data_IF_527866976219
#
_entry.id   IF_527866976219
#
_cell.length_a   1.000
_cell.length_b   1.000
_cell.length_c   1.000
_cell.angle_alpha   90.00
_cell.angle_beta   90.00
_cell.angle_gamma   90.00
#
_symmetry.space_group_name_H-M   'P 1'
#
loop_
_entity.id
_entity.type
_entity.pdbx_description
1 polymer ?
#
# COMPACT_ATOMS: atom_id res chain seq x y z
N UNK A 1 -15.90 37.75 36.11
CA UNK A 1 -15.92 37.83 34.69
C UNK A 1 -14.19 36.81 34.61
N UNK A 2 -14.18 35.46 34.99
CA UNK A 2 -13.32 34.63 34.82
C UNK A 2 -13.94 33.31 34.10
N UNK A 3 -13.82 33.15 32.93
CA UNK A 3 -13.95 31.48 32.64
C UNK A 3 -12.89 31.68 31.23
N UNK A 4 -12.16 31.26 31.56
CA UNK A 4 -11.23 30.95 30.13
C UNK A 4 -10.89 29.27 30.81
N UNK A 5 -11.34 28.35 30.01
CA UNK A 5 -10.74 27.36 30.35
C UNK A 5 -12.06 26.41 30.14
N UNK A 6 -12.27 25.39 29.09
CA UNK A 6 -13.41 24.20 29.35
C UNK A 6 -14.06 24.51 28.06
N UNK A 7 -13.65 24.53 26.74
CA UNK A 7 -14.12 24.16 25.46
C UNK A 7 -12.41 23.48 24.35
N UNK A 8 -12.48 22.30 24.53
CA UNK A 8 -13.09 21.46 23.82
C UNK A 8 -12.82 21.79 22.26
N UNK A 9 -11.46 21.57 22.10
CA UNK A 9 -10.83 21.35 20.39
C UNK A 9 -9.53 20.52 20.08
N UNK A 10 -9.52 19.19 21.03
CA UNK A 10 -8.32 18.59 20.61
C UNK A 10 -8.64 17.91 19.45
N UNK A 11 -7.79 18.69 18.51
CA UNK A 11 -7.69 18.31 17.21
C UNK A 11 -6.70 17.10 16.89
N UNK A 12 -6.82 15.88 16.64
CA UNK A 12 -6.11 15.16 16.79
C UNK A 12 -5.37 15.40 15.00
N UNK A 13 -3.90 15.90 15.23
CA UNK A 13 -2.87 15.80 13.74
C UNK A 13 -2.50 14.42 13.30
N UNK A 14 -3.44 13.84 13.31
CA UNK A 14 -3.99 12.38 12.58
C UNK A 14 -3.65 12.15 11.13
N UNK A 15 -4.24 13.05 10.36
CA UNK A 15 -5.04 13.03 8.94
C UNK A 15 -3.57 13.14 7.83
N UNK A 16 -2.18 13.07 8.08
CA UNK A 16 -1.29 13.29 7.15
C UNK A 16 -0.33 12.28 6.46
N UNK A 17 -0.80 11.09 7.28
CA UNK A 17 -0.19 9.49 6.68
C UNK A 17 -0.94 8.58 5.80
N UNK A 18 -1.62 8.73 4.96
CA UNK A 18 -3.06 8.33 4.14
C UNK A 18 -2.55 8.65 2.43
N UNK A 19 -1.89 10.03 2.33
CA UNK A 19 -1.72 10.26 0.76
C UNK A 19 -0.45 9.94 0.28
N UNK A 20 -0.06 8.69 0.54
CA UNK A 20 1.79 8.50 0.03
C UNK A 20 1.85 7.34 -0.65
N UNK A 21 0.80 6.47 -1.12
CA UNK A 21 0.99 5.26 -2.01
C UNK A 21 0.60 4.90 -2.91
N UNK A 22 -0.15 5.99 -3.19
CA UNK A 22 -0.67 6.39 -4.42
C UNK A 22 -0.12 6.75 -5.92
N UNK A 23 1.05 7.70 -5.43
CA UNK A 23 2.27 8.02 -5.91
C UNK A 23 3.40 7.14 -7.06
N UNK A 24 3.24 6.03 -6.19
CA UNK A 24 4.00 5.11 -6.63
C UNK A 24 3.48 4.00 -7.82
N UNK A 25 1.97 4.34 -8.16
CA UNK A 25 1.33 3.61 -9.37
C UNK A 25 1.65 3.75 -10.66
N UNK A 26 1.85 5.63 -10.63
CA UNK A 26 1.76 6.00 -12.11
C UNK A 26 3.62 5.72 -12.86
N UNK A 27 4.43 5.85 -12.28
CA UNK A 27 5.81 5.91 -12.41
C UNK A 27 6.06 4.45 -13.54
N UNK A 28 5.43 3.35 -13.25
CA UNK A 28 5.83 2.29 -14.06
C UNK A 28 5.15 1.81 -14.85
N UNK A 29 4.12 2.51 -15.40
CA UNK A 29 3.37 2.06 -16.78
C UNK A 29 3.99 3.08 -17.90
N UNK A 30 4.67 3.99 -17.76
CA UNK A 30 5.72 4.91 -18.71
C UNK A 30 6.65 4.15 -19.12
N UNK A 31 7.86 3.33 -18.38
CA UNK A 31 9.00 2.59 -18.99
C UNK A 31 8.84 1.79 -19.91
N UNK A 32 7.14 1.03 -19.85
CA UNK A 32 7.11 0.01 -20.78
C UNK A 32 7.23 0.70 -22.14
N UNK A 33 6.63 1.84 -22.66
CA UNK A 33 6.54 2.24 -23.93
C UNK A 33 7.81 2.41 -25.24
N UNK A 34 9.24 2.19 -25.02
CA UNK A 34 10.28 2.74 -25.51
C UNK A 34 11.07 2.14 -25.86
N UNK A 35 10.54 0.38 -26.35
CA UNK A 35 11.56 -0.53 -26.90
C UNK A 35 10.64 -1.60 -27.94
N UNK A 36 10.71 -1.32 -29.01
CA UNK A 36 11.13 -2.27 -30.45
C UNK A 36 10.79 -1.56 -31.81
N UNK A 37 12.13 -1.89 -32.31
CA UNK A 37 11.98 -1.86 -33.78
C UNK A 37 12.94 -2.78 -33.89
N UNK A 38 12.99 -4.08 -34.84
CA UNK A 38 13.48 -4.22 -35.94
C UNK A 38 14.34 -4.17 -37.21
N UNK A 39 15.65 -3.80 -37.47
CA UNK A 39 16.00 -3.66 -39.01
C UNK A 39 16.69 -5.15 -39.45
N UNK A 40 15.59 -5.70 -40.32
CA UNK A 40 15.95 -6.87 -41.24
C UNK A 40 15.70 -6.78 -42.65
N UNK A 41 16.72 -5.58 -43.16
CA UNK A 41 15.95 -5.64 -44.88
C UNK A 41 16.99 -5.00 -45.60
N UNK A 42 18.15 -6.29 -46.02
CA UNK A 42 19.45 -6.04 -46.82
C UNK A 42 20.15 -6.71 -47.32
N UNK A 43 19.10 -7.84 -47.82
CA UNK A 43 19.79 -8.87 -48.62
C UNK A 43 19.15 -9.25 -49.86
N UNK A 44 18.67 -8.50 -50.64
CA UNK A 44 17.62 -8.77 -51.95
C UNK A 44 18.22 -8.28 -52.96
N UNK A 45 19.05 -7.09 -52.73
CA UNK A 45 19.78 -5.98 -53.86
C UNK A 45 21.15 -6.83 -54.81
N UNK A 46 21.11 -8.24 -54.40
CA UNK A 46 22.48 -8.89 -54.99
C UNK A 46 21.72 -9.49 -56.63
N UNK A 47 20.29 -9.35 -56.92
CA UNK A 47 20.20 -9.49 -58.42
C UNK A 47 19.78 -8.83 -59.24
N UNK A 48 19.62 -7.59 -58.91
CA UNK A 48 19.30 -6.63 -60.13
C UNK A 48 21.10 -6.19 -60.80
N UNK A 49 21.87 -5.90 -59.63
CA UNK A 49 23.27 -5.87 -60.02
C UNK A 49 23.64 -6.53 -60.36
N UNK A 50 23.50 -8.01 -61.18
CA UNK A 50 24.18 -8.78 -62.04
C UNK A 50 24.23 -8.88 -63.70
N UNK A 51 22.75 -8.74 -63.72
CA UNK A 51 22.76 -7.48 -64.98
C UNK A 51 22.92 -6.51 -65.60
N UNK A 52 23.10 -5.52 -64.63
CA UNK A 52 23.89 -4.41 -65.15
C UNK A 52 25.81 -4.57 -65.23
N UNK A 53 26.32 -5.36 -64.78
CA UNK A 53 27.58 -5.77 -64.80
C UNK A 53 27.89 -6.75 -65.85
N UNK A 54 27.20 -7.47 -66.35
CA UNK A 54 27.28 -8.23 -67.25
C UNK A 54 27.28 -7.09 -68.62
N UNK A 55 26.58 -6.23 -68.89
CA UNK A 55 26.38 -4.87 -69.81
C UNK A 55 27.41 -3.70 -69.76
N UNK A 56 27.76 -3.61 -68.73
CA UNK A 56 28.78 -2.65 -68.29
C UNK A 56 30.32 -3.39 -68.67
N UNK A 57 30.53 -4.82 -68.20
CA UNK A 57 32.21 -5.80 -68.87
C UNK A 57 32.28 -5.80 -70.19
N UNK A 58 31.17 -5.77 -70.83
CA UNK A 58 31.36 -5.73 -72.58
C UNK A 58 32.01 -4.40 -73.03
N UNK A 59 31.37 -3.34 -72.47
CA UNK A 59 31.84 -2.23 -72.73
C UNK A 59 33.28 -1.65 -72.31
N UNK A 60 33.64 -1.92 -71.53
CA UNK A 60 34.97 -1.54 -70.26
C UNK A 60 36.45 -2.64 -71.14
N UNK A 61 35.91 -4.10 -72.26
CA UNK A 61 37.14 -4.76 -72.18
C UNK A 61 37.51 -3.74 -74.27
N UNK A 62 37.21 -3.05 -74.31
CA UNK A 62 37.58 -2.05 -75.94
C UNK A 62 38.46 -0.89 -75.32
N UNK A 63 38.91 -0.52 -74.10
CA UNK A 63 39.61 0.36 -73.70
C UNK A 63 40.53 0.50 -72.73
N UNK A 64 41.49 -1.12 -72.91
CA UNK A 64 42.70 -1.54 -72.06
C UNK A 64 43.78 -1.26 -72.40
N UNK A 65 44.28 0.43 -71.72
CA UNK A 65 45.36 0.91 -71.83
C UNK A 65 45.82 1.77 -71.15
N UNK A 66 46.27 1.01 -69.58
CA UNK A 66 47.06 1.96 -68.88
C UNK A 66 45.96 2.94 -67.71
N UNK A 67 46.01 2.25 -66.82
CA UNK A 67 45.99 3.05 -65.27
C UNK A 67 46.30 1.66 -64.04
N UNK A 68 46.88 1.26 -63.87
CA UNK A 68 47.03 0.94 -62.64
C UNK A 68 46.29 1.84 -61.55
N UNK A 69 45.45 1.79 -60.23
CA UNK A 69 45.19 2.37 -59.71
C UNK A 69 45.10 1.20 -58.42
N UNK A 70 45.88 1.28 -57.35
CA UNK A 70 45.72 0.45 -56.38
C UNK A 70 44.51 1.25 -56.05
N UNK A 71 43.69 0.07 -55.50
CA UNK A 71 42.72 0.69 -53.89
C UNK A 71 43.17 1.09 -53.03
N UNK A 72 43.15 2.52 -52.73
CA UNK A 72 42.89 2.40 -50.79
C UNK A 72 42.08 1.95 -49.86
N UNK A 73 42.28 0.79 -49.39
CA UNK A 73 41.37 0.79 -48.38
C UNK A 73 41.30 1.61 -47.61
N UNK A 74 40.11 2.29 -47.70
CA UNK A 74 39.36 3.62 -46.40
C UNK A 74 38.88 2.07 -45.41
N UNK A 75 39.69 1.30 -44.97
CA UNK A 75 38.47 0.19 -43.41
C UNK A 75 39.27 1.54 -42.66
N UNK A 76 37.88 1.84 -42.36
CA UNK A 76 37.47 2.89 -41.39
C UNK A 76 37.95 1.94 -40.03
N UNK A 77 38.71 2.46 -39.33
CA UNK A 77 39.19 1.49 -37.89
C UNK A 77 37.88 1.47 -36.92
N UNK A 78 37.50 0.36 -37.09
CA UNK A 78 36.22 0.82 -36.16
C UNK A 78 36.57 0.54 -35.01
N UNK A 79 36.08 1.53 -34.35
CA UNK A 79 36.27 1.76 -32.46
C UNK A 79 35.50 0.47 -31.90
N UNK A 80 36.30 -0.17 -31.65
CA UNK A 80 36.15 -1.70 -30.17
C UNK A 80 34.96 -0.65 -29.04
N UNK A 81 33.73 -1.20 -29.34
CA UNK A 81 32.66 -0.63 -28.04
C UNK A 81 32.69 -2.16 -27.08
N UNK A 82 32.74 -2.28 -25.74
CA UNK A 82 32.63 -3.03 -25.17
C UNK A 82 31.21 -3.18 -24.74
N UNK A 83 30.26 -4.36 -25.12
CA UNK A 83 28.53 -4.23 -24.69
C UNK A 83 28.82 -5.66 -23.87
N UNK A 84 27.64 -5.41 -23.16
CA UNK A 84 27.35 -6.58 -22.37
C UNK A 84 26.08 -6.79 -22.29
N UNK A 85 25.41 -8.17 -22.95
CA UNK A 85 24.35 -8.83 -22.64
C UNK A 85 23.69 -8.21 -21.41
N UNK A 86 22.66 -7.99 -21.79
CA UNK A 86 21.25 -7.72 -20.54
C UNK A 86 20.10 -8.98 -20.67
N UNK A 87 20.15 -9.82 -19.57
CA UNK A 87 18.82 -10.49 -19.19
C UNK A 87 17.91 -10.22 -18.19
N UNK A 88 16.61 -10.22 -18.64
CA UNK A 88 15.61 -10.12 -17.90
C UNK A 88 15.66 -11.35 -16.59
N UNK A 89 15.67 -11.15 -15.18
CA UNK A 89 15.18 -11.63 -14.25
C UNK A 89 14.29 -11.30 -13.41
N UNK A 90 13.52 -11.72 -12.72
CA UNK A 90 12.20 -11.65 -11.99
C UNK A 90 12.85 -11.03 -10.58
N UNK A 91 12.82 -10.33 -10.02
CA UNK A 91 13.21 -9.69 -8.89
C UNK A 91 12.07 -9.07 -7.97
N UNK A 92 11.92 -9.69 -6.79
CA UNK A 92 10.79 -9.03 -5.77
C UNK A 92 11.27 -8.45 -5.18
N UNK A 93 10.90 -7.32 -5.00
CA UNK A 93 10.72 -5.37 -4.43
C UNK A 93 10.19 -5.73 -2.89
N UNK A 94 11.14 -6.26 -1.71
CA UNK A 94 10.50 -6.45 -0.58
C UNK A 94 11.29 -5.43 -0.24
N UNK A 95 10.18 -4.25 1.18
CA UNK A 95 10.95 -3.40 2.08
C UNK A 95 10.24 -3.65 3.51
N UNK A 96 11.33 -3.69 3.89
CA UNK A 96 11.55 -4.14 5.35
C UNK A 96 10.87 -2.89 6.27
N UNK A 97 9.98 -3.24 6.75
CA UNK A 97 9.22 -2.08 7.45
C UNK A 97 8.95 -2.54 9.23
N UNK A 98 9.82 -2.02 10.09
CA UNK A 98 9.68 -1.78 11.85
C UNK A 98 8.54 -1.08 12.22
N UNK A 99 7.69 -1.64 12.76
CA UNK A 99 6.49 -0.90 13.33
C UNK A 99 6.15 -1.59 14.54
N UNK A 100 5.61 -0.89 15.56
CA UNK A 100 4.81 -1.23 16.72
C UNK A 100 3.73 -2.07 16.73
N UNK A 101 3.56 -3.23 17.24
CA UNK A 101 2.03 -3.45 17.13
C UNK A 101 1.09 -3.03 18.61
N UNK A 102 0.12 -2.81 17.90
CA UNK A 102 -0.88 -2.04 18.83
C UNK A 102 -2.37 -3.35 19.06
N UNK A 103 -3.06 -3.30 19.98
CA UNK A 103 -4.35 -4.25 20.39
C UNK A 103 -5.34 -3.39 19.15
N UNK A 104 -5.75 -3.80 18.70
CA UNK A 104 -7.12 -3.39 17.96
C UNK A 104 -8.37 -3.27 18.42
N UNK A 105 -8.72 -3.45 19.43
CA UNK A 105 -9.29 -3.10 20.53
C UNK A 105 -9.37 -3.19 21.69
N UNK A 106 -9.37 -1.59 22.71
CA UNK A 106 -8.96 -2.38 24.03
C UNK A 106 -9.79 -1.27 25.10
N UNK A 107 -10.46 -1.79 26.03
CA UNK A 107 -11.03 -1.79 27.11
C UNK A 107 -11.20 -1.48 28.52
N UNK A 108 -11.15 -0.57 28.94
CA UNK A 108 -11.08 -0.20 30.78
C UNK A 108 -12.36 -0.68 31.19
N UNK A 109 -11.79 -1.15 32.30
CA UNK A 109 -13.28 -1.86 33.05
C UNK A 109 -12.72 -1.67 34.44
N UNK A 110 -14.15 -0.61 34.81
CA UNK A 110 -14.78 0.13 35.83
C UNK A 110 -15.70 -0.83 36.53
N UNK A 111 -15.57 -0.42 38.01
CA UNK A 111 -17.04 -0.46 38.93
C UNK A 111 -18.22 0.59 38.49
N UNK A 112 -19.68 0.56 37.65
CA UNK A 112 -20.13 1.40 38.06
C UNK A 112 -20.70 2.15 39.31
N UNK A 113 -20.73 1.21 40.30
CA UNK A 113 -21.70 1.57 41.86
C UNK A 113 -20.30 1.61 42.89
N UNK A 114 -20.48 2.06 43.58
CA UNK A 114 -19.67 2.29 45.08
C UNK A 114 -20.07 1.31 45.41
N UNK A 115 -18.93 -0.11 45.83
CA UNK A 115 -19.41 -1.10 46.77
C UNK A 115 -17.93 -1.73 47.29
N UNK A 116 -18.43 -2.71 48.15
CA UNK A 116 -16.99 -3.78 48.52
C UNK A 116 -17.16 -4.37 47.01
N UNK A 117 -15.71 -5.47 47.29
CA UNK A 117 -15.98 -6.52 45.72
C UNK A 117 -16.08 -7.93 46.81
N UNK A 118 -16.84 -8.60 47.19
CA UNK A 118 -17.25 -9.63 47.40
C UNK A 118 -16.68 -11.01 46.79
N UNK A 119 -16.81 -10.74 45.55
CA UNK A 119 -15.73 -12.18 44.99
C UNK A 119 -15.58 -11.55 43.83
N UNK A 120 -14.00 -11.68 43.43
CA UNK A 120 -13.50 -11.69 41.72
C UNK A 120 -13.45 -13.36 40.85
N UNK A 121 -14.04 -13.41 39.89
CA UNK A 121 -14.52 -14.54 39.12
C UNK A 121 -13.42 -14.87 38.33
N UNK A 122 -12.62 -13.86 38.05
CA UNK A 122 -11.19 -14.41 37.06
C UNK A 122 -10.10 -14.16 37.40
N UNK A 123 -9.27 -14.45 36.86
CA UNK A 123 -7.27 -14.13 37.10
C UNK A 123 -7.27 -13.37 36.22
N UNK A 124 -5.75 -12.80 36.18
CA UNK A 124 -5.07 -12.22 35.41
C UNK A 124 -4.51 -13.10 34.41
N UNK A 125 -4.55 -12.34 33.36
CA UNK A 125 -4.37 -13.43 32.26
C UNK A 125 -5.66 -13.79 31.42
N UNK A 126 -6.78 -14.28 32.18
CA UNK A 126 -7.75 -15.25 31.78
C UNK A 126 -8.57 -14.61 30.18
N UNK A 127 -8.85 -15.46 29.49
CA UNK A 127 -9.88 -14.84 28.14
C UNK A 127 -11.25 -14.37 28.54
N UNK A 128 -11.59 -13.59 28.75
CA UNK A 128 -13.24 -13.25 29.12
C UNK A 128 -13.81 -12.94 27.76
N UNK A 129 -15.26 -13.33 28.13
CA UNK A 129 -16.19 -13.27 26.76
C UNK A 129 -16.88 -11.73 27.31
N UNK A 130 -17.62 -11.39 26.29
CA UNK A 130 -18.63 -10.07 26.41
C UNK A 130 -19.68 -10.63 27.48
N UNK A 131 -20.08 -9.82 28.11
CA UNK A 131 -21.34 -9.93 29.19
C UNK A 131 -20.75 -10.99 30.38
N UNK A 132 -19.83 -11.74 30.74
CA UNK A 132 -19.11 -12.33 31.63
C UNK A 132 -18.57 -11.45 32.91
N UNK A 133 -19.53 -11.74 33.77
CA UNK A 133 -19.16 -11.49 35.15
C UNK A 133 -17.39 -11.77 35.54
N UNK A 134 -17.06 -10.72 35.82
CA UNK A 134 -15.26 -10.32 36.10
C UNK A 134 -15.59 -10.52 37.77
N UNK A 135 -16.58 -9.73 38.46
CA UNK A 135 -16.59 -9.36 39.88
C UNK A 135 -17.44 -9.43 40.54
N UNK A 136 -18.16 -9.72 41.70
CA UNK A 136 -19.45 -9.88 41.92
C UNK A 136 -19.15 -8.90 43.34
N UNK A 137 -19.72 -7.22 43.00
CA UNK A 137 -20.14 -6.38 43.93
C UNK A 137 -21.53 -6.48 44.83
N UNK A 138 -21.39 -6.19 46.49
CA UNK A 138 -22.08 -5.94 47.71
C UNK A 138 -23.09 -4.95 47.73
N UNK A 139 -24.20 -5.14 47.00
CA UNK A 139 -25.40 -4.41 46.66
C UNK A 139 -26.67 -4.05 47.99
N UNK A 140 -26.32 -4.36 49.05
CA UNK A 140 -26.80 -4.49 49.96
C UNK A 140 -27.87 -3.81 50.18
N UNK A 141 -27.04 -2.32 50.03
CA UNK A 141 -26.89 -0.91 50.49
C UNK A 141 -28.45 -0.44 48.89
N UNK A 142 -28.09 -1.27 48.18
CA UNK A 142 -29.01 -0.53 46.53
C UNK A 142 -30.45 -1.27 46.74
N UNK A 143 -30.28 -2.59 47.24
CA UNK A 143 -31.29 -3.36 47.31
C UNK A 143 -32.43 -2.87 48.81
N UNK A 144 -31.91 -1.94 49.32
CA UNK A 144 -32.71 -1.57 50.39
C UNK A 144 -32.86 -0.16 49.67
N UNK A 145 -32.27 0.62 49.37
CA UNK A 145 -33.38 1.52 48.54
C UNK A 145 -34.04 1.53 47.57
N UNK A 146 -33.97 0.30 46.62
CA UNK A 146 -35.18 -0.15 45.69
C UNK A 146 -36.25 -0.36 46.30
N UNK A 147 -36.03 -1.44 47.78
CA UNK A 147 -37.41 -1.82 48.87
C UNK A 147 -38.70 -0.54 48.71
N UNK A 148 -37.27 0.66 49.77
CA UNK A 148 -37.80 1.60 49.91
C UNK A 148 -38.33 2.61 48.73
N UNK A 149 -38.12 2.93 47.68
CA UNK A 149 -38.33 3.33 46.50
C UNK A 149 -39.69 2.62 45.94
N UNK A 150 -39.61 1.17 45.91
CA UNK A 150 -40.65 0.61 45.32
C UNK A 150 -42.31 0.47 46.61
N UNK A 151 -41.94 0.49 47.81
CA UNK A 151 -42.67 1.03 48.33
C UNK A 151 -43.50 2.70 48.59
N UNK A 152 -42.61 3.32 47.93
CA UNK A 152 -42.93 4.89 48.12
C UNK A 152 -43.96 4.82 46.35
N UNK A 153 -43.61 4.42 45.66
CA UNK A 153 -44.38 3.87 44.33
C UNK A 153 -45.89 3.35 44.70
N UNK A 154 -45.69 2.41 45.23
CA UNK A 154 -47.27 1.72 45.81
C UNK A 154 -47.86 2.53 46.46
N UNK A 155 -47.56 3.38 47.26
CA UNK A 155 -48.33 4.52 48.17
C UNK A 155 -48.66 5.52 47.29
N UNK A 156 -47.70 6.32 46.67
CA UNK A 156 -48.28 6.92 45.54
C UNK A 156 -48.94 6.61 44.17
N UNK A 157 -49.07 5.32 44.11
CA UNK A 157 -50.48 4.30 43.36
C UNK A 157 -51.39 4.43 43.89
N UNK A 158 -51.18 4.08 45.61
CA UNK A 158 -52.40 4.00 46.55
C UNK A 158 -53.80 5.13 46.21
N UNK A 159 -52.56 6.45 46.25
CA UNK A 159 -52.84 7.82 46.86
C UNK A 159 -53.67 8.19 45.76
N UNK A 160 -52.87 8.11 44.25
CA UNK A 160 -53.82 8.09 43.23
C UNK A 160 -55.24 7.71 42.73
N UNK A 161 -55.13 6.30 43.28
CA UNK A 161 -56.46 5.48 43.63
C UNK A 161 -57.94 6.25 44.19
N UNK A 162 -57.17 6.05 45.19
CA UNK A 162 -58.41 6.71 46.45
C UNK A 162 -58.36 8.37 45.68
N UNK A 163 -57.46 9.31 45.07
CA UNK A 163 -58.09 10.67 44.79
C UNK A 163 -59.20 10.34 43.75
N UNK A 164 -59.27 9.77 42.79
CA UNK A 164 -60.13 9.41 41.49
C UNK A 164 -61.39 8.95 41.72
#
# INVERSE_FOLDING_TARGET
MASLTTKLLYLPFGSFMIANVEAARQTVLDFAARAVAPKGCMQQLRRFNLVTVCVMILFLTACRRGAATSPKDSRAEATSVTVASVTNAAWDKTVSIVGTLYPKDEATVAAQVEGQVEKTLVEFGDRVRADQDLALIDTASYEAQLEQTSGNLAKAEASLANAR
#
